data_IF_176232575291
#
_entry.id   IF_176232575291
#
_cell.length_a   1.000
_cell.length_b   1.000
_cell.length_c   1.000
_cell.angle_alpha   90.00
_cell.angle_beta   90.00
_cell.angle_gamma   90.00
#
_symmetry.space_group_name_H-M   'P 1'
#
loop_
_entity.id
_entity.type
_entity.pdbx_description
1 polymer ?
#
# COMPACT_ATOMS: atom_id res chain seq x y z
N UNK A 1 12.56 -47.18 -10.97
CA UNK A 1 11.50 -45.80 -10.97
C UNK A 1 12.56 -44.75 -10.54
N UNK A 2 12.35 -43.29 -11.58
CA UNK A 2 12.84 -42.80 -10.69
C UNK A 2 11.56 -41.48 -9.92
N UNK A 3 12.01 -40.85 -9.16
CA UNK A 3 11.04 -40.40 -8.04
C UNK A 3 10.86 -39.20 -8.99
N UNK A 4 9.44 -38.88 -8.52
CA UNK A 4 9.08 -37.71 -9.44
C UNK A 4 9.43 -36.47 -8.47
N UNK A 5 9.93 -35.89 -8.46
CA UNK A 5 10.17 -34.41 -7.63
C UNK A 5 9.31 -33.56 -8.46
N UNK A 6 8.53 -33.25 -7.22
CA UNK A 6 7.62 -32.03 -7.33
C UNK A 6 8.50 -30.48 -6.90
N UNK A 7 8.53 -29.82 -8.32
CA UNK A 7 9.09 -28.92 -8.20
C UNK A 7 8.03 -27.90 -7.87
N UNK A 8 7.82 -26.40 -6.96
CA UNK A 8 7.02 -25.66 -6.80
C UNK A 8 7.67 -24.11 -6.87
N UNK A 9 6.71 -23.67 -8.34
CA UNK A 9 7.68 -22.40 -8.28
C UNK A 9 6.53 -21.39 -7.98
N UNK A 10 6.89 -20.61 -6.66
CA UNK A 10 6.19 -19.12 -6.63
C UNK A 10 6.82 -18.39 -7.37
N UNK A 11 5.66 -17.42 -8.09
CA UNK A 11 6.17 -15.98 -8.66
C UNK A 11 6.12 -15.07 -7.38
N UNK A 12 7.34 -14.35 -7.05
CA UNK A 12 7.68 -13.61 -6.26
C UNK A 12 6.80 -11.97 -7.21
N UNK A 13 5.72 -11.66 -6.92
CA UNK A 13 5.59 -10.38 -7.64
C UNK A 13 6.31 -9.45 -6.93
N UNK A 14 7.52 -8.78 -7.62
CA UNK A 14 8.43 -7.37 -6.63
C UNK A 14 6.74 -6.12 -7.32
N UNK A 15 6.48 -6.17 -6.24
CA UNK A 15 5.56 -4.80 -6.33
C UNK A 15 3.95 -4.74 -5.36
N UNK A 16 3.36 -3.90 -5.58
CA UNK A 16 1.96 -3.69 -4.75
C UNK A 16 1.45 -4.78 -5.65
N UNK A 17 0.67 -6.05 -5.64
CA UNK A 17 -0.25 -6.39 -6.35
C UNK A 17 -1.06 -6.05 -6.57
N UNK A 18 -1.85 -4.76 -6.45
CA UNK A 18 -2.08 -3.43 -7.25
C UNK A 18 -1.63 -2.80 -8.00
N UNK A 19 -2.70 -2.73 -9.01
CA UNK A 19 -1.60 -1.48 -9.85
C UNK A 19 -2.76 0.00 -9.93
N UNK A 20 -3.90 -0.13 -9.25
CA UNK A 20 -4.37 1.55 -9.11
C UNK A 20 -3.66 2.11 -8.01
N UNK A 21 -3.80 3.56 -7.83
CA UNK A 21 -3.10 4.21 -6.60
C UNK A 21 -4.21 5.68 -6.88
N UNK A 22 -4.14 6.03 -5.27
CA UNK A 22 -4.22 7.44 -5.39
C UNK A 22 -3.10 8.03 -4.10
N UNK A 23 -2.71 9.21 -5.05
CA UNK A 23 -1.93 10.39 -4.50
C UNK A 23 -2.74 11.61 -3.56
N UNK A 24 -2.18 11.71 -2.23
CA UNK A 24 -2.90 12.95 -1.17
C UNK A 24 -1.35 13.70 -0.87
N UNK A 25 -1.73 14.98 -1.47
CA UNK A 25 -0.54 16.27 -0.69
C UNK A 25 -0.25 16.58 -2.08
N UNK A 26 0.91 17.06 -1.73
CA UNK A 26 2.10 17.76 -2.34
C UNK A 26 3.86 17.66 -1.88
N UNK A 27 4.28 16.95 -2.75
CA UNK A 27 5.39 16.77 -2.43
C UNK A 27 6.76 17.23 -1.83
N UNK A 28 6.15 19.06 -2.96
CA UNK A 28 6.85 19.99 -2.31
C UNK A 28 6.66 21.04 -1.12
N UNK A 29 5.43 20.33 -0.94
CA UNK A 29 4.75 21.19 0.50
C UNK A 29 4.33 20.34 2.16
N UNK A 30 5.62 19.56 2.41
CA UNK A 30 5.59 18.72 3.43
C UNK A 30 5.33 17.32 3.25
N UNK A 31 4.93 16.76 2.18
CA UNK A 31 5.00 15.07 1.47
C UNK A 31 3.35 15.24 0.76
N UNK A 32 3.42 13.77 0.69
CA UNK A 32 2.36 12.85 0.02
C UNK A 32 2.46 12.10 0.15
N UNK A 33 1.17 11.54 0.31
CA UNK A 33 0.82 9.50 0.31
C UNK A 33 0.82 9.36 -1.19
N UNK A 34 1.22 8.13 -1.27
CA UNK A 34 0.41 7.50 -2.22
C UNK A 34 0.12 5.83 -1.86
N UNK A 35 -0.97 5.76 -2.39
CA UNK A 35 -2.16 4.54 -1.33
C UNK A 35 -2.44 3.56 -2.96
N UNK A 36 -1.89 2.48 -2.74
CA UNK A 36 -2.00 1.22 -3.65
C UNK A 36 -3.27 0.51 -3.82
N UNK A 37 -3.99 0.38 -4.38
CA UNK A 37 -5.46 -0.56 -4.18
C UNK A 37 -5.71 -0.76 -5.39
N UNK A 38 -7.13 -1.45 -5.43
CA UNK A 38 -8.11 -1.93 -6.75
C UNK A 38 -9.16 -1.15 -6.77
N UNK A 39 -9.18 -0.51 -8.14
CA UNK A 39 -10.94 0.26 -8.48
C UNK A 39 -12.06 -0.76 -8.53
N UNK A 40 -11.74 -1.90 -8.99
CA UNK A 40 -12.69 -3.14 -8.80
C UNK A 40 -13.29 -3.82 -7.56
N UNK A 41 -12.46 -2.84 -6.28
CA UNK A 41 -13.01 -3.34 -5.37
C UNK A 41 -12.78 -2.08 -4.32
N UNK A 42 -13.78 -0.81 -4.69
CA UNK A 42 -13.86 0.42 -4.07
C UNK A 42 -13.84 0.01 -2.32
N UNK A 43 -14.71 -1.05 -1.51
CA UNK A 43 -14.31 -0.86 -0.29
C UNK A 43 -13.50 -1.33 0.05
N UNK A 44 -12.59 -2.93 -0.38
CA UNK A 44 -11.34 -2.37 0.46
C UNK A 44 -10.14 -1.68 0.38
N UNK A 45 -10.05 -0.90 -0.83
CA UNK A 45 -9.76 0.39 -1.26
C UNK A 45 -10.21 1.26 -0.54
N UNK A 46 -11.59 1.85 -0.05
CA UNK A 46 -11.72 2.78 0.95
C UNK A 46 -10.85 2.45 2.22
N UNK A 47 -10.68 1.19 2.52
CA UNK A 47 -10.49 0.77 3.85
C UNK A 47 -8.77 0.77 4.14
N UNK A 48 -8.36 0.77 2.69
CA UNK A 48 -6.61 0.99 3.00
C UNK A 48 -6.22 2.38 3.16
N UNK A 49 -7.16 3.14 2.24
CA UNK A 49 -7.29 4.98 2.50
C UNK A 49 -7.52 5.78 3.66
N UNK A 50 -8.42 5.10 4.58
CA UNK A 50 -8.84 5.40 6.03
C UNK A 50 -7.70 4.83 6.85
N UNK A 51 -7.00 3.44 6.84
CA UNK A 51 -5.41 3.31 7.47
C UNK A 51 -4.47 4.30 6.88
N UNK A 52 -4.39 4.66 6.02
CA UNK A 52 -3.19 5.07 5.41
C UNK A 52 -3.23 6.67 6.19
N UNK A 53 -4.56 7.13 6.20
CA UNK A 53 -4.88 8.47 6.94
C UNK A 53 -4.58 8.68 8.40
N UNK A 54 -4.85 7.86 9.15
CA UNK A 54 -4.36 7.33 10.58
C UNK A 54 -2.99 7.11 10.67
N UNK A 55 -2.32 6.01 9.74
CA UNK A 55 -1.08 6.41 9.99
C UNK A 55 -0.32 7.56 9.73
N UNK A 56 -0.50 8.17 8.82
CA UNK A 56 0.45 9.58 8.49
C UNK A 56 -0.10 10.21 9.71
N UNK A 57 -1.24 10.48 10.19
CA UNK A 57 -1.68 11.35 11.60
C UNK A 57 -0.71 10.64 12.38
N UNK A 58 -0.64 9.61 13.04
CA UNK A 58 0.27 8.93 14.06
C UNK A 58 1.43 9.49 14.13
N UNK A 59 2.14 9.41 12.86
CA UNK A 59 3.50 9.39 12.04
C UNK A 59 3.68 11.08 12.51
N UNK A 60 2.79 11.91 12.26
CA UNK A 60 2.65 13.27 12.30
C UNK A 60 2.64 13.97 13.84
N UNK A 61 1.99 13.01 14.89
CA UNK A 61 1.69 13.35 16.11
C UNK A 61 3.19 12.73 16.81
N UNK A 62 3.88 11.67 16.07
CA UNK A 62 5.25 11.10 16.96
C UNK A 62 6.24 12.40 16.33
N UNK A 63 6.20 12.83 15.12
CA UNK A 63 7.21 14.08 14.56
C UNK A 63 7.04 15.38 15.29
N UNK A 64 6.22 15.64 16.49
CA UNK A 64 6.11 16.94 17.63
C UNK A 64 5.09 17.56 16.14
N UNK A 65 4.42 17.94 15.62
CA UNK A 65 3.43 18.00 14.93
C UNK A 65 2.71 18.59 15.32
N UNK A 66 1.69 19.07 15.94
CA UNK A 66 0.44 19.63 15.68
C UNK A 66 -0.12 19.65 13.71
N UNK A 67 -0.64 18.90 13.77
CA UNK A 67 -1.26 18.85 12.17
C UNK A 67 -2.32 20.34 11.94
#
# INVERSE_FOLDING_TARGET
MPESQLITVKKILEGSPFQDSIEIGTPGKGGAIKIYGDFADPAGFEDRIREAVRLRKMTGEFMGGTL
#
